data_IF_354368089869
#
_entry.id   IF_354368089869
#
_cell.length_a   1.000
_cell.length_b   1.000
_cell.length_c   1.000
_cell.angle_alpha   90.00
_cell.angle_beta   90.00
_cell.angle_gamma   90.00
#
_symmetry.space_group_name_H-M   'P 1'
#
loop_
_entity.id
_entity.type
_entity.pdbx_description
1 polymer ?
#
# COMPACT_ATOMS: atom_id res chain seq x y z
N UNK A 1 -30.87 20.77 -4.99
CA UNK A 1 -30.63 19.89 -3.98
C UNK A 1 -28.95 20.78 -3.92
N UNK A 2 -28.60 20.83 -2.34
CA UNK A 2 -27.57 21.29 -2.24
C UNK A 2 -26.21 20.69 -2.33
N UNK A 3 -25.53 20.61 -2.49
CA UNK A 3 -24.16 20.19 -2.88
C UNK A 3 -22.96 20.42 -1.85
N UNK A 4 -22.81 19.14 -1.28
CA UNK A 4 -21.93 18.52 -0.03
C UNK A 4 -20.45 18.51 -0.43
N UNK A 5 -19.75 19.48 -0.07
CA UNK A 5 -18.61 19.50 -0.64
C UNK A 5 -17.62 19.79 0.55
N UNK A 6 -16.20 18.78 0.78
CA UNK A 6 -15.21 19.05 1.64
C UNK A 6 -14.29 20.15 2.14
N UNK A 7 -14.60 21.04 2.64
CA UNK A 7 -13.25 21.95 3.22
C UNK A 7 -12.51 21.78 3.71
N UNK A 8 -11.15 22.74 3.46
CA UNK A 8 -9.87 22.81 4.23
C UNK A 8 -10.26 23.78 5.23
N UNK A 9 -10.02 22.75 6.42
CA UNK A 9 -10.07 23.74 7.83
C UNK A 9 -8.95 24.76 8.02
N UNK A 10 -8.17 24.58 7.60
CA UNK A 10 -7.27 25.91 8.11
C UNK A 10 -7.55 27.46 7.11
N UNK A 11 -8.20 26.63 5.88
CA UNK A 11 -8.54 28.20 5.04
C UNK A 11 -10.17 28.32 5.35
N UNK A 12 -11.08 27.28 6.27
CA UNK A 12 -12.47 27.47 7.03
C UNK A 12 -12.07 28.59 7.91
N UNK A 13 -10.79 28.00 8.82
CA UNK A 13 -10.78 29.11 10.00
C UNK A 13 -10.30 30.56 9.71
N UNK A 14 -9.15 31.09 8.55
CA UNK A 14 -9.54 32.08 8.22
C UNK A 14 -10.44 33.05 7.37
N UNK A 15 -11.70 31.99 7.53
CA UNK A 15 -13.15 32.47 6.53
C UNK A 15 -12.62 32.55 5.09
N UNK A 16 -12.48 31.89 4.57
CA UNK A 16 -11.87 31.27 2.92
C UNK A 16 -12.81 30.33 2.87
N UNK A 17 -13.97 30.44 1.94
CA UNK A 17 -14.92 29.13 1.76
C UNK A 17 -14.48 28.30 0.49
N UNK A 18 -12.65 27.44 0.49
CA UNK A 18 -12.53 27.09 -0.82
C UNK A 18 -12.62 25.60 -0.81
N UNK A 19 -13.11 24.87 -1.73
CA UNK A 19 -13.63 23.65 -1.71
C UNK A 19 -11.99 23.01 -1.78
N UNK A 20 -11.91 22.00 -0.98
CA UNK A 20 -10.69 20.61 -0.97
C UNK A 20 -10.31 19.84 -2.27
N UNK A 21 -9.47 20.31 -3.17
CA UNK A 21 -9.08 19.44 -4.29
C UNK A 21 -9.04 17.96 -3.71
N UNK A 22 -9.70 16.77 -4.32
CA UNK A 22 -9.96 15.54 -3.94
C UNK A 22 -8.28 15.04 -5.30
N UNK A 23 -6.81 15.11 -4.30
CA UNK A 23 -5.73 14.07 -4.43
C UNK A 23 -6.37 12.82 -5.05
N UNK A 24 -6.21 12.82 -6.26
CA UNK A 24 -6.71 10.85 -6.88
C UNK A 24 -5.33 10.06 -6.25
N UNK A 25 -5.68 9.14 -5.17
CA UNK A 25 -4.65 8.14 -4.46
C UNK A 25 -4.67 7.28 -5.19
N UNK A 26 -5.80 6.98 -6.78
CA UNK A 26 -5.22 5.62 -7.00
C UNK A 26 -4.03 5.97 -8.23
N UNK A 27 -3.92 7.34 -8.78
CA UNK A 27 -2.33 7.56 -9.24
C UNK A 27 -0.63 7.36 -8.07
N UNK A 28 -1.21 7.59 -6.82
CA UNK A 28 -0.07 7.27 -5.73
C UNK A 28 -0.37 5.63 -6.06
N UNK A 29 -1.22 4.54 -5.58
CA UNK A 29 -1.16 3.54 -5.45
C UNK A 29 -0.96 2.65 -6.90
N UNK A 30 -1.10 3.19 -8.08
CA UNK A 30 -0.70 3.02 -9.93
C UNK A 30 1.04 3.42 -9.71
N UNK A 31 1.53 4.01 -8.62
CA UNK A 31 3.23 4.05 -8.67
C UNK A 31 3.85 3.39 -7.72
N UNK A 32 3.12 3.59 -6.22
CA UNK A 32 3.91 2.16 -5.63
C UNK A 32 3.58 1.01 -6.12
N UNK A 33 2.41 0.25 -7.04
CA UNK A 33 2.52 -1.15 -7.46
C UNK A 33 3.68 -1.22 -8.40
N UNK A 34 4.03 -0.10 -9.56
CA UNK A 34 4.25 -0.07 -10.40
C UNK A 34 5.47 -0.14 -10.38
N UNK A 35 5.79 0.31 -9.15
CA UNK A 35 7.56 0.06 -8.76
C UNK A 35 7.83 -0.59 -8.27
N UNK A 36 6.92 -2.08 -7.51
CA UNK A 36 6.83 -3.04 -6.74
C UNK A 36 7.06 -4.38 -7.95
N UNK A 37 6.06 -4.05 -9.44
CA UNK A 37 6.44 -4.87 -10.30
C UNK A 37 7.55 -4.40 -10.83
N UNK A 38 8.28 -3.35 -11.08
CA UNK A 38 9.68 -3.16 -11.77
C UNK A 38 11.15 -4.32 -11.14
N UNK A 39 10.78 -3.86 -9.78
CA UNK A 39 11.26 -4.11 -8.93
C UNK A 39 11.31 -6.41 -8.81
N UNK A 40 10.34 -6.48 -9.19
CA UNK A 40 10.12 -7.85 -9.45
C UNK A 40 10.48 -8.62 -10.88
N UNK A 41 10.67 -7.57 -11.92
CA UNK A 41 10.97 -8.21 -13.28
C UNK A 41 12.07 -8.83 -13.46
N UNK A 42 13.32 -8.49 -12.68
CA UNK A 42 14.54 -9.71 -12.98
C UNK A 42 14.45 -10.80 -12.21
N UNK A 43 13.59 -11.13 -11.06
CA UNK A 43 13.19 -12.42 -10.80
C UNK A 43 11.93 -13.44 -12.01
N UNK A 44 10.91 -12.74 -12.41
CA UNK A 44 10.51 -13.19 -13.44
C UNK A 44 10.74 -14.11 -15.08
N UNK A 45 12.04 -13.29 -15.19
CA UNK A 45 12.95 -13.32 -16.44
C UNK A 45 13.31 -14.84 -16.21
N UNK A 46 14.15 -15.05 -15.27
CA UNK A 46 15.32 -15.81 -14.91
C UNK A 46 14.71 -17.09 -14.63
N UNK A 47 13.42 -17.24 -14.29
CA UNK A 47 12.85 -18.31 -13.58
C UNK A 47 11.99 -19.01 -14.54
N UNK A 48 12.35 -19.14 -16.01
CA UNK A 48 11.85 -19.64 -16.95
C UNK A 48 12.76 -21.02 -17.42
N UNK A 49 13.01 -21.77 -16.04
CA UNK A 49 13.80 -23.07 -16.39
C UNK A 49 12.49 -24.01 -16.37
N UNK A 50 12.20 -24.93 -17.27
CA UNK A 50 10.81 -25.76 -17.38
C UNK A 50 11.27 -27.37 -15.97
N UNK A 51 10.80 -27.64 -15.12
CA UNK A 51 10.78 -28.11 -14.26
C UNK A 51 11.15 -28.13 -13.15
N UNK A 52 10.99 -26.77 -12.32
CA UNK A 52 11.43 -26.52 -11.14
C UNK A 52 10.04 -25.52 -10.50
N UNK A 53 9.69 -25.84 -9.32
CA UNK A 53 8.32 -25.41 -8.75
C UNK A 53 8.44 -23.87 -8.42
N UNK A 54 8.18 -23.06 -10.10
CA UNK A 54 8.58 -21.94 -10.28
C UNK A 54 7.49 -20.94 -9.48
N UNK A 55 6.27 -21.37 -9.47
CA UNK A 55 5.17 -20.59 -8.57
C UNK A 55 5.38 -20.52 -6.96
N UNK A 56 6.11 -21.49 -6.07
CA UNK A 56 6.31 -21.70 -4.95
C UNK A 56 7.61 -20.32 -4.78
N UNK A 57 8.96 -20.32 -5.38
CA UNK A 57 9.73 -19.55 -5.49
C UNK A 57 9.74 -18.29 -5.75
N UNK A 58 8.78 -17.74 -6.86
CA UNK A 58 8.35 -16.89 -6.80
C UNK A 58 7.57 -15.86 -5.96
N UNK A 59 6.88 -16.87 -5.34
CA UNK A 59 5.80 -16.23 -4.15
C UNK A 59 6.23 -15.87 -3.16
N UNK A 60 7.19 -17.24 -2.90
CA UNK A 60 7.86 -16.84 -1.82
C UNK A 60 9.02 -15.17 -1.50
N UNK A 61 9.39 -15.33 -3.01
CA UNK A 61 10.33 -14.26 -3.18
C UNK A 61 9.03 -12.70 -3.05
N UNK A 62 8.47 -12.92 -3.23
CA UNK A 62 7.02 -11.62 -3.28
C UNK A 62 6.81 -11.33 -1.96
N UNK A 63 6.71 -12.06 -1.32
CA UNK A 63 6.21 -12.27 0.43
C UNK A 63 7.49 -11.69 0.91
N UNK A 64 8.71 -12.26 0.87
CA UNK A 64 9.97 -11.26 1.38
C UNK A 64 10.47 -10.18 1.09
N UNK A 65 9.49 -10.06 0.06
CA UNK A 65 9.83 -8.06 -0.23
C UNK A 65 8.40 -7.92 0.20
N UNK A 66 7.36 -8.36 0.57
CA UNK A 66 6.18 -7.58 1.33
C UNK A 66 6.91 -7.25 3.08
N UNK A 67 7.69 -8.43 3.35
CA UNK A 67 7.89 -8.18 4.83
C UNK A 67 9.25 -7.15 4.78
N UNK A 68 9.96 -7.31 3.99
CA UNK A 68 10.92 -5.45 3.81
C UNK A 68 9.75 -4.10 3.50
N UNK A 69 8.86 -4.34 2.53
CA UNK A 69 7.80 -2.93 2.91
C UNK A 69 7.22 -2.52 3.88
N UNK A 70 6.56 -3.48 4.59
CA UNK A 70 6.19 -3.77 6.20
C UNK A 70 7.45 -3.06 6.95
N UNK A 71 8.47 -3.42 7.18
CA UNK A 71 9.18 -3.07 7.97
C UNK A 71 9.52 -1.58 7.59
N UNK A 72 9.50 -1.11 6.01
CA UNK A 72 9.52 0.51 5.89
C UNK A 72 8.75 1.00 6.20
N UNK A 73 7.28 0.76 6.29
CA UNK A 73 6.03 1.11 6.48
C UNK A 73 6.18 1.98 8.05
N UNK A 74 6.48 0.88 8.63
CA UNK A 74 6.89 0.84 10.40
C UNK A 74 7.95 1.96 10.52
N UNK A 75 9.35 1.71 10.21
CA UNK A 75 10.36 2.89 10.27
C UNK A 75 9.98 4.41 9.44
N UNK A 76 9.26 4.46 8.24
CA UNK A 76 7.98 5.64 8.16
C UNK A 76 7.11 6.20 8.96
N UNK A 77 6.10 5.62 9.70
CA UNK A 77 6.21 5.86 10.43
C UNK A 77 6.57 6.52 11.58
N UNK A 78 7.43 5.94 12.56
CA UNK A 78 8.31 6.40 13.28
C UNK A 78 8.99 7.37 12.87
N UNK A 79 9.62 7.69 11.78
CA UNK A 79 10.23 9.28 11.61
C UNK A 79 9.01 10.00 11.58
N UNK A 80 7.99 10.15 10.74
CA UNK A 80 6.97 10.72 10.94
C UNK A 80 6.44 11.23 12.29
N UNK A 81 5.99 9.97 13.05
CA UNK A 81 5.91 10.48 14.44
C UNK A 81 6.31 11.55 15.31
N UNK A 82 8.18 11.04 14.69
CA UNK A 82 9.26 12.35 15.26
C UNK A 82 9.16 13.74 15.00
N UNK A 83 9.09 13.51 13.18
CA UNK A 83 8.19 15.23 13.21
C UNK A 83 6.68 15.63 13.62
N UNK A 84 6.65 14.69 14.38
CA UNK A 84 5.24 15.42 15.24
C UNK A 84 3.47 15.73 14.43
N UNK A 85 3.81 14.98 13.37
CA UNK A 85 3.27 14.42 12.39
C UNK A 85 2.32 13.08 13.05
N UNK A 86 1.41 13.35 14.01
CA UNK A 86 1.03 11.85 14.95
C UNK A 86 -0.23 11.22 14.28
N UNK A 87 -0.92 12.13 13.88
CA UNK A 87 -2.48 11.38 13.01
C UNK A 87 -1.82 10.95 11.57
N UNK A 88 -0.82 11.35 10.44
CA UNK A 88 -0.12 10.66 9.90
C UNK A 88 0.38 9.36 9.97
N UNK A 89 1.12 9.33 11.05
CA UNK A 89 2.04 7.96 11.04
C UNK A 89 1.22 6.89 11.97
N UNK A 90 0.16 7.49 12.47
CA UNK A 90 -1.04 6.34 12.81
C UNK A 90 -1.79 5.74 11.43
N UNK A 91 -2.23 6.87 10.83
CA UNK A 91 -2.51 6.42 9.39
C UNK A 91 -1.81 4.92 8.73
N UNK A 92 -0.40 5.55 8.77
CA UNK A 92 0.78 4.78 8.26
C UNK A 92 0.92 3.26 8.93
N UNK A 93 0.56 3.22 10.09
CA UNK A 93 0.73 2.27 11.06
C UNK A 93 -1.00 1.25 10.40
N UNK A 94 -2.21 1.51 10.65
CA UNK A 94 -3.06 1.49 10.21
C UNK A 94 -3.12 0.62 8.90
N UNK A 95 -2.80 1.20 8.15
CA UNK A 95 -2.74 0.73 6.61
C UNK A 95 -2.00 0.04 6.40
N UNK A 96 -0.23 0.20 6.91
CA UNK A 96 0.89 -0.80 7.01
C UNK A 96 -0.05 -2.06 7.19
N UNK A 97 -0.43 -2.03 8.62
CA UNK A 97 -0.75 -3.40 9.43
C UNK A 97 -1.87 -4.23 8.56
N UNK A 98 -2.90 -3.75 7.75
CA UNK A 98 -4.19 -4.37 7.31
C UNK A 98 -3.46 -4.85 5.83
N UNK A 99 -2.91 -4.04 5.73
CA UNK A 99 -2.12 -4.46 4.12
C UNK A 99 -1.39 -5.62 4.28
N UNK A 100 -0.17 -5.82 5.18
CA UNK A 100 0.33 -6.70 5.27
C UNK A 100 -0.38 -7.92 5.43
N UNK A 101 -1.53 -8.32 6.51
CA UNK A 101 -2.33 -8.94 6.89
C UNK A 101 -2.67 -9.95 5.75
N UNK A 102 -3.23 -8.81 4.68
CA UNK A 102 -3.99 -9.53 3.57
C UNK A 102 -2.90 -10.05 2.60
N UNK A 103 -1.91 -9.69 2.58
CA UNK A 103 -0.53 -10.04 1.16
C UNK A 103 -0.37 -11.34 2.09
N UNK A 104 -0.24 -11.30 3.59
CA UNK A 104 0.24 -13.23 4.31
C UNK A 104 -0.80 -14.29 4.06
N UNK A 105 -1.82 -13.87 3.84
CA UNK A 105 -3.02 -14.58 4.06
C UNK A 105 -3.72 -14.67 2.50
N UNK A 106 -3.19 -14.23 1.64
CA UNK A 106 -3.49 -13.98 -0.16
C UNK A 106 -3.86 -15.10 -0.56
N UNK A 107 -2.56 -16.39 -0.46
CA UNK A 107 -3.54 -17.62 -1.04
C UNK A 107 -4.60 -18.54 0.19
N UNK A 108 -4.60 -17.69 1.04
CA UNK A 108 -5.66 -18.66 1.74
C UNK A 108 -7.03 -18.03 1.26
N UNK A 109 -6.84 -16.77 1.83
CA UNK A 109 -8.09 -15.89 0.74
C UNK A 109 -8.55 -16.75 -0.39
N UNK A 110 -7.58 -16.99 -1.81
CA UNK A 110 -7.30 -17.17 -3.34
C UNK A 110 -8.23 -19.11 -2.99
N UNK A 111 -7.90 -19.41 -1.81
CA UNK A 111 -8.51 -20.78 -1.63
C UNK A 111 -9.71 -21.24 -1.03
N UNK A 112 -10.16 -19.84 -0.46
CA UNK A 112 -11.37 -20.09 -0.15
C UNK A 112 -12.19 -19.23 -1.03
N UNK A 113 -12.06 -18.74 -1.99
CA UNK A 113 -13.10 -18.04 -3.03
C UNK A 113 -12.76 -18.81 -3.89
N UNK A 114 -12.20 -20.47 -4.26
CA UNK A 114 -11.93 -21.32 -4.88
C UNK A 114 -13.07 -22.45 -4.71
N UNK A 115 -13.38 -22.80 -2.96
CA UNK A 115 -13.92 -23.56 -2.52
C UNK A 115 -16.09 -22.67 -3.25
N UNK A 116 -16.28 -21.81 -2.99
CA UNK A 116 -17.28 -20.84 -3.74
C UNK A 116 -17.81 -20.98 -5.21
#
# INVERSE_FOLDING_TARGET
MARVVALEWADFMRGDIVEKERKSTAKLVAKTASAVHLALLPTTVFAAVPGQDTWTEIFTTVLNIADWLCAGVIVYAGVTWMFNNRTKAIEFIMGGSIGYIIVRHALDIRNWLKTL
#
